data_IF_331043318107
#
_entry.id   IF_331043318107
#
_cell.length_a   1.000
_cell.length_b   1.000
_cell.length_c   1.000
_cell.angle_alpha   90.00
_cell.angle_beta   90.00
_cell.angle_gamma   90.00
#
_symmetry.space_group_name_H-M   'P 1'
#
loop_
_entity.id
_entity.type
_entity.pdbx_description
1 polymer ?
#
# COMPACT_ATOMS: atom_id res chain seq x y z
N UNK A 1 14.97 -16.34 34.16
CA UNK A 1 15.62 -15.30 32.84
C UNK A 1 15.86 -16.17 31.66
N UNK A 2 17.43 -16.56 31.61
CA UNK A 2 17.20 -17.40 30.38
C UNK A 2 17.04 -18.44 29.71
N UNK A 3 16.58 -19.46 30.15
CA UNK A 3 15.46 -20.32 29.58
C UNK A 3 14.05 -19.94 29.25
N UNK A 4 13.39 -19.40 29.59
CA UNK A 4 12.07 -18.78 29.47
C UNK A 4 12.54 -17.81 28.30
N UNK A 5 13.55 -16.83 27.46
CA UNK A 5 13.71 -16.09 26.83
C UNK A 5 13.84 -17.30 25.50
N UNK A 6 14.30 -18.48 25.90
CA UNK A 6 14.73 -19.37 24.65
C UNK A 6 13.65 -20.19 24.48
N UNK A 7 12.39 -20.26 25.42
CA UNK A 7 11.38 -21.13 25.10
C UNK A 7 10.48 -20.11 24.33
N UNK A 8 10.39 -18.96 24.70
CA UNK A 8 9.63 -17.80 23.94
C UNK A 8 9.61 -17.80 22.28
N UNK A 9 11.42 -17.39 22.41
CA UNK A 9 12.39 -17.31 20.90
C UNK A 9 11.58 -18.98 19.96
N UNK A 10 11.56 -20.40 20.60
CA UNK A 10 11.32 -21.26 20.37
C UNK A 10 9.90 -21.58 19.96
N UNK A 11 9.09 -20.91 21.08
CA UNK A 11 7.29 -20.90 20.41
C UNK A 11 6.80 -19.99 19.09
N UNK A 12 7.90 -19.10 19.49
CA UNK A 12 7.80 -17.76 18.19
C UNK A 12 7.82 -18.30 17.09
N UNK A 13 9.66 -19.27 16.60
CA UNK A 13 9.86 -20.03 15.80
C UNK A 13 8.94 -21.19 15.19
N UNK A 14 8.10 -21.45 16.27
CA UNK A 14 6.64 -22.84 16.22
C UNK A 14 5.64 -22.19 15.37
N UNK A 15 5.55 -21.14 15.98
CA UNK A 15 4.23 -20.73 15.56
C UNK A 15 4.45 -20.03 13.81
N UNK A 16 5.63 -19.48 13.61
CA UNK A 16 5.84 -18.98 12.33
C UNK A 16 5.82 -19.65 11.63
N UNK A 17 6.63 -21.06 11.83
CA UNK A 17 6.23 -22.37 10.25
C UNK A 17 4.99 -22.55 10.28
N UNK A 18 3.94 -22.26 10.97
CA UNK A 18 2.40 -22.87 10.61
C UNK A 18 1.75 -21.51 9.55
N UNK A 19 2.41 -20.16 10.01
CA UNK A 19 1.79 -18.72 9.68
C UNK A 19 2.41 -18.61 8.31
N UNK A 20 3.60 -19.33 7.57
CA UNK A 20 4.36 -18.71 6.56
C UNK A 20 3.49 -19.41 5.28
N UNK A 21 2.82 -20.75 5.34
CA UNK A 21 1.94 -20.49 4.35
C UNK A 21 0.51 -19.12 4.11
N UNK A 22 -0.08 -18.61 5.25
CA UNK A 22 -0.97 -17.61 5.27
C UNK A 22 -0.30 -16.37 5.27
N UNK A 23 0.90 -16.22 5.32
CA UNK A 23 1.51 -14.92 5.24
C UNK A 23 2.33 -14.61 4.17
N UNK A 24 2.22 -13.39 4.04
CA UNK A 24 2.96 -13.13 2.79
C UNK A 24 3.43 -11.38 2.90
N UNK A 25 4.50 -11.46 2.42
CA UNK A 25 5.31 -10.03 1.50
C UNK A 25 5.22 -9.63 0.15
N UNK A 26 5.04 -8.45 0.14
CA UNK A 26 5.19 -7.74 -1.29
C UNK A 26 5.95 -6.76 -0.99
N UNK A 27 6.32 -6.70 -2.57
CA UNK A 27 7.29 -5.42 -2.58
C UNK A 27 6.83 -4.92 -3.87
N UNK A 28 6.35 -3.57 -4.18
CA UNK A 28 6.37 -2.80 -5.61
C UNK A 28 6.13 -1.09 -5.79
N UNK A 29 5.77 -1.05 -7.46
CA UNK A 29 5.80 -0.20 -7.71
C UNK A 29 4.63 0.51 -8.07
N UNK A 30 4.49 1.83 -7.83
CA UNK A 30 3.09 2.70 -7.34
C UNK A 30 3.09 3.81 -8.71
N UNK A 31 2.22 3.95 -9.60
CA UNK A 31 2.62 5.52 -10.68
C UNK A 31 1.11 6.02 -9.73
N UNK A 32 1.45 7.46 -9.00
CA UNK A 32 0.11 7.95 -8.69
C UNK A 32 -0.56 8.78 -10.24
N UNK A 33 -1.81 8.68 -10.36
CA UNK A 33 -2.11 9.71 -11.37
C UNK A 33 -3.40 10.60 -10.75
N UNK A 34 -2.91 11.76 -10.29
CA UNK A 34 -3.57 13.02 -10.36
C UNK A 34 -5.29 13.14 -10.78
N UNK A 35 -6.12 13.28 -9.90
CA UNK A 35 -7.75 13.64 -10.70
C UNK A 35 -7.84 14.57 -10.56
N UNK A 36 -6.97 15.31 -10.02
CA UNK A 36 -7.95 17.24 -9.62
C UNK A 36 -6.72 17.84 -9.85
N UNK A 37 -7.13 19.23 -10.46
CA UNK A 37 -6.50 19.93 -11.20
C UNK A 37 -5.23 20.65 -10.51
N UNK A 38 -4.85 20.52 -9.32
CA UNK A 38 -3.75 20.96 -8.13
C UNK A 38 -2.79 20.21 -8.40
N UNK A 39 -2.43 18.60 -8.91
CA UNK A 39 -1.32 18.17 -9.03
C UNK A 39 -0.91 17.78 -10.79
N UNK A 40 -1.26 18.57 -11.58
CA UNK A 40 -0.82 18.50 -12.84
C UNK A 40 0.07 17.92 -13.41
N UNK A 41 1.55 18.79 -13.14
CA UNK A 41 3.13 18.12 -14.19
C UNK A 41 3.77 16.78 -14.04
N UNK A 42 4.05 16.55 -12.91
CA UNK A 42 5.06 15.35 -12.40
C UNK A 42 4.55 14.42 -11.40
N UNK A 43 4.05 13.54 -12.11
CA UNK A 43 3.95 11.93 -11.13
C UNK A 43 5.18 11.32 -11.17
N UNK A 44 6.57 11.23 -10.02
CA UNK A 44 7.17 10.11 -9.80
C UNK A 44 6.49 8.98 -9.22
N UNK A 45 7.39 7.65 -9.72
CA UNK A 45 7.13 6.08 -9.42
C UNK A 45 7.04 6.14 -8.02
N UNK A 46 6.28 5.64 -7.23
CA UNK A 46 6.52 5.33 -5.82
C UNK A 46 6.97 4.05 -5.15
N UNK A 47 7.32 3.53 -4.67
CA UNK A 47 7.00 2.46 -4.06
C UNK A 47 6.41 1.58 -2.66
N UNK A 48 5.88 0.75 -2.57
CA UNK A 48 5.25 0.59 -1.78
C UNK A 48 5.58 -1.20 -1.39
N UNK A 49 5.50 -1.56 -0.03
CA UNK A 49 5.63 -2.70 0.71
C UNK A 49 3.92 -3.07 1.38
N UNK A 50 3.81 -4.51 1.16
CA UNK A 50 2.65 -4.61 1.56
C UNK A 50 3.00 -6.10 2.51
N UNK A 51 2.56 -6.23 3.53
CA UNK A 51 2.40 -7.12 4.21
C UNK A 51 0.34 -8.18 4.60
N UNK A 52 0.66 -9.40 4.33
CA UNK A 52 -0.67 -9.77 4.14
C UNK A 52 -0.89 -11.00 4.62
N UNK A 53 -2.35 -11.06 5.57
CA UNK A 53 -2.28 -12.66 5.99
C UNK A 53 -3.77 -13.41 5.87
N UNK A 54 -4.06 -14.47 4.68
CA UNK A 54 -4.91 -15.15 4.18
C UNK A 54 -5.83 -15.87 5.40
N UNK A 55 -6.68 -15.25 5.93
CA UNK A 55 -7.82 -15.35 7.06
C UNK A 55 -8.61 -16.25 6.37
N UNK A 56 -9.27 -16.17 5.08
CA UNK A 56 -9.86 -18.00 4.57
C UNK A 56 -9.50 -18.01 2.96
N UNK A 57 -10.04 -18.82 2.27
CA UNK A 57 -9.36 -19.08 0.85
C UNK A 57 -10.02 -17.64 -0.12
N UNK A 58 -11.16 -16.88 0.50
CA UNK A 58 -11.46 -15.94 0.15
C UNK A 58 -11.19 -14.46 0.80
N UNK A 59 -10.75 -14.25 1.91
CA UNK A 59 -11.22 -13.21 2.91
C UNK A 59 -9.05 -12.68 3.11
N UNK A 60 -8.40 -11.87 2.64
CA UNK A 60 -7.22 -11.42 3.17
C UNK A 60 -7.37 -10.16 3.70
N UNK A 61 -6.66 -9.99 4.58
CA UNK A 61 -6.15 -8.93 5.59
C UNK A 61 -5.19 -8.46 4.88
N UNK A 62 -4.78 -7.00 4.35
CA UNK A 62 -3.44 -6.62 4.24
C UNK A 62 -2.92 -5.29 4.96
N UNK A 63 -1.33 -5.09 5.49
CA UNK A 63 -1.10 -4.12 5.35
C UNK A 63 -0.43 -3.16 4.99
N UNK A 64 -0.23 -1.99 3.98
CA UNK A 64 0.19 -1.18 2.60
C UNK A 64 0.87 -0.30 3.53
N UNK A 65 2.47 0.04 3.13
CA UNK A 65 3.24 1.02 3.42
C UNK A 65 3.21 1.68 1.85
N UNK A 66 3.06 2.75 1.73
CA UNK A 66 2.84 3.55 0.11
C UNK A 66 3.79 4.70 0.61
N UNK A 67 4.87 4.87 -0.32
CA UNK A 67 5.27 6.13 -0.53
C UNK A 67 5.50 6.68 -1.80
N UNK A 68 5.05 7.67 -2.02
CA UNK A 68 5.48 8.34 -3.37
C UNK A 68 5.49 9.99 -3.22
N UNK A 69 5.81 10.56 -4.52
CA UNK A 69 6.23 11.67 -4.41
C UNK A 69 5.36 12.68 -6.12
N UNK A 70 5.07 13.57 -5.68
CA UNK A 70 3.96 14.62 -6.29
C UNK A 70 4.93 16.10 -6.59
N UNK A 71 5.51 16.33 -7.81
CA UNK A 71 5.79 18.12 -8.25
C UNK A 71 4.51 18.98 -8.84
N UNK A 72 4.12 19.71 -8.42
CA UNK A 72 3.24 20.41 -8.66
C UNK A 72 3.92 21.87 -9.38
N UNK A 73 3.87 22.15 -10.66
CA UNK A 73 4.04 23.39 -10.94
C UNK A 73 3.16 24.33 -11.09
N UNK A 74 3.33 25.18 -10.06
CA UNK A 74 2.22 26.64 -9.67
C UNK A 74 3.32 27.78 -9.90
N UNK A 75 3.18 28.31 -11.22
CA UNK A 75 3.48 29.49 -11.42
C UNK A 75 5.01 29.82 -11.66
N UNK A 76 5.39 29.46 -10.54
CA UNK A 76 6.78 29.91 -10.14
C UNK A 76 7.85 29.27 -9.16
N UNK A 77 7.48 28.68 -8.46
CA UNK A 77 8.01 27.58 -7.72
C UNK A 77 7.47 26.03 -7.99
N UNK A 78 8.11 25.13 -8.09
CA UNK A 78 8.39 23.71 -8.05
C UNK A 78 8.13 23.53 -6.66
N UNK A 79 6.65 22.87 -6.19
CA UNK A 79 6.16 22.22 -4.68
C UNK A 79 6.15 20.63 -5.16
N UNK A 80 7.48 20.80 -4.32
CA UNK A 80 7.53 19.14 -4.07
C UNK A 80 6.32 18.41 -3.15
N UNK A 81 5.69 17.52 -3.34
CA UNK A 81 4.72 16.75 -2.46
C UNK A 81 5.27 15.61 -1.82
N UNK A 82 5.78 15.14 -0.59
CA UNK A 82 5.95 13.41 -0.64
C UNK A 82 4.61 13.04 0.43
N UNK A 83 4.18 11.84 0.25
CA UNK A 83 3.35 11.54 0.99
C UNK A 83 3.89 9.46 1.32
N UNK A 84 3.80 9.80 2.65
CA UNK A 84 3.53 8.25 3.18
C UNK A 84 2.28 7.47 3.54
N UNK A 85 2.35 7.05 3.31
CA UNK A 85 0.43 6.03 3.76
C UNK A 85 1.00 5.00 4.38
N UNK A 86 -0.26 4.74 5.48
CA UNK A 86 -0.10 3.50 6.34
C UNK A 86 -1.73 3.07 6.35
N UNK A 87 -1.82 1.67 5.62
CA UNK A 87 -3.02 1.76 5.08
C UNK A 87 -3.11 0.15 5.58
N UNK A 88 -4.10 -0.41 6.63
CA UNK A 88 -4.48 -1.91 6.57
C UNK A 88 -5.78 -1.93 6.06
N UNK A 89 -5.89 -3.26 5.23
CA UNK A 89 -7.33 -3.29 4.67
C UNK A 89 -7.79 -4.81 4.61
N UNK A 90 -8.88 -5.01 4.29
CA UNK A 90 -9.23 -5.62 3.90
C UNK A 90 -9.75 -5.90 2.10
N UNK A 91 -9.43 -7.22 1.01
CA UNK A 91 -9.97 -7.77 0.14
C UNK A 91 -10.32 -8.98 -0.08
N UNK A 92 -11.49 -8.73 -0.77
CA UNK A 92 -12.24 -10.43 -1.31
C UNK A 92 -11.47 -10.66 -2.71
N UNK A 93 -11.12 -11.90 -2.53
CA UNK A 93 -10.63 -12.96 -3.47
C UNK A 93 -11.59 -13.50 -4.29
N UNK A 94 -11.49 -13.42 -5.84
CA UNK A 94 -12.77 -14.28 -6.32
C UNK A 94 -11.66 -15.15 -7.31
N UNK A 95 -12.07 -16.88 -6.45
CA UNK A 95 -10.83 -17.66 -6.82
C UNK A 95 -11.74 -18.45 -8.18
N UNK A 96 -10.91 -18.62 -8.78
CA UNK A 96 -11.18 -18.97 -10.55
C UNK A 96 -10.80 -20.21 -10.23
N UNK A 97 -11.44 -20.83 -11.84
CA UNK A 97 -10.80 -22.55 -11.76
C UNK A 97 -9.30 -22.26 -12.04
N UNK A 98 -8.87 -21.28 -12.76
CA UNK A 98 -7.71 -21.61 -13.17
C UNK A 98 -7.00 -20.74 -12.10
N UNK A 99 -6.44 -21.73 -11.21
CA UNK A 99 -5.56 -21.22 -10.23
C UNK A 99 -4.43 -20.15 -10.72
N UNK A 100 -4.21 -19.63 -11.63
CA UNK A 100 -2.85 -19.07 -11.99
C UNK A 100 -3.39 -17.08 -12.02
N UNK A 101 -4.81 -16.74 -11.66
CA UNK A 101 -5.00 -15.83 -12.24
C UNK A 101 -6.20 -15.25 -10.74
N UNK A 102 -5.67 -14.68 -9.98
CA UNK A 102 -6.82 -14.43 -8.54
C UNK A 102 -7.14 -12.70 -8.45
N UNK A 103 -8.33 -12.41 -9.12
CA UNK A 103 -9.17 -11.37 -9.03
C UNK A 103 -9.19 -11.08 -7.44
N UNK A 104 -9.32 -9.35 -7.48
CA UNK A 104 -9.64 -9.24 -5.90
C UNK A 104 -10.35 -8.04 -5.86
N UNK A 105 -11.07 -7.64 -5.25
CA UNK A 105 -11.47 -6.31 -4.72
C UNK A 105 -11.04 -5.83 -3.11
N UNK A 106 -11.00 -4.31 -2.92
CA UNK A 106 -10.81 -4.63 -1.27
C UNK A 106 -10.74 -3.01 -1.09
N UNK A 107 -10.42 -2.52 0.77
CA UNK A 107 -10.97 -1.63 0.64
C UNK A 107 -10.21 -1.65 2.18
N UNK A 108 -9.35 -0.56 2.15
CA UNK A 108 -8.29 -0.15 3.40
C UNK A 108 -8.84 0.91 3.71
N UNK A 109 -8.46 2.10 4.78
CA UNK A 109 -8.38 2.99 5.88
C UNK A 109 -7.08 2.69 6.77
N UNK A 110 -6.69 4.01 6.47
CA UNK A 110 -5.52 4.31 7.29
C UNK A 110 -5.08 5.85 7.04
N UNK A 111 -3.72 6.06 7.11
CA UNK A 111 -3.36 7.75 7.33
C UNK A 111 -2.39 7.97 6.48
N UNK A 112 -2.53 9.19 6.08
CA UNK A 112 -1.30 9.76 4.91
C UNK A 112 -0.21 10.69 5.37
N UNK A 113 0.64 10.98 5.68
CA UNK A 113 1.78 11.96 6.11
C UNK A 113 1.69 12.52 4.84
N UNK A 114 1.37 13.85 4.46
CA UNK A 114 1.75 14.52 3.57
C UNK A 114 2.23 15.58 3.79
N UNK A 115 4.13 15.60 3.19
CA UNK A 115 5.13 16.85 3.61
C UNK A 115 5.04 17.44 2.16
N UNK A 116 4.59 19.02 3.00
CA UNK A 116 4.95 19.84 1.50
C UNK A 116 6.38 20.76 1.81
N UNK A 117 7.17 20.91 0.41
CA UNK A 117 8.62 21.20 0.69
C UNK A 117 9.22 20.62 0.58
N UNK A 118 10.50 21.29 -0.06
CA UNK A 118 11.56 20.65 -0.83
C UNK A 118 12.50 19.48 0.55
N UNK A 119 12.50 18.44 0.07
CA UNK A 119 13.14 17.06 0.87
C UNK A 119 11.95 16.32 1.79
N UNK A 120 12.29 15.46 2.13
CA UNK A 120 11.60 14.20 2.57
C UNK A 120 10.86 14.19 4.11
N UNK A 121 11.67 15.66 4.66
CA UNK A 121 11.46 16.26 5.71
C UNK A 121 10.76 17.73 6.03
N UNK A 122 10.37 18.39 5.06
CA UNK A 122 9.86 19.94 4.76
C UNK A 122 9.26 19.93 5.91
N UNK A 123 9.26 21.75 6.10
CA UNK A 123 8.17 22.19 6.67
C UNK A 123 7.06 22.63 6.57
N UNK A 124 6.16 21.08 7.07
CA UNK A 124 5.02 21.13 7.18
C UNK A 124 4.05 19.41 7.06
N UNK A 125 4.58 18.74 7.90
CA UNK A 125 3.67 17.62 7.98
C UNK A 125 2.15 17.39 8.14
N UNK A 126 1.69 17.23 7.43
CA UNK A 126 0.00 17.22 7.44
C UNK A 126 -0.49 15.50 7.66
N UNK A 127 -1.76 15.62 8.52
CA UNK A 127 -1.77 14.44 8.55
C UNK A 127 -3.02 14.43 8.18
N UNK A 128 -3.57 13.40 7.34
CA UNK A 128 -4.93 12.90 6.95
C UNK A 128 -5.56 11.74 6.83
N UNK A 129 -6.90 11.19 7.31
CA UNK A 129 -6.99 10.20 7.31
C UNK A 129 -7.46 9.95 5.83
N UNK A 130 -7.31 8.44 5.68
CA UNK A 130 -7.35 7.78 4.22
C UNK A 130 -8.15 6.74 4.00
N UNK A 131 -8.83 6.66 2.84
CA UNK A 131 -9.83 5.52 2.59
C UNK A 131 -9.33 5.08 1.12
N UNK A 132 -9.48 3.70 0.69
CA UNK A 132 -8.60 2.86 -0.32
C UNK A 132 -9.22 2.19 -0.82
N UNK A 133 -10.68 2.29 -1.98
CA UNK A 133 -11.25 1.24 -2.42
C UNK A 133 -10.17 0.66 -3.33
N UNK A 134 -10.15 -0.49 -3.48
CA UNK A 134 -9.18 -1.07 -4.34
C UNK A 134 -9.21 -2.59 -5.49
N UNK A 135 -9.07 -2.28 -6.50
CA UNK A 135 -9.52 -3.59 -7.40
C UNK A 135 -7.52 -4.08 -7.69
N UNK A 136 -7.73 -5.18 -7.99
CA UNK A 136 -6.60 -5.90 -8.31
C UNK A 136 -6.59 -7.50 -8.98
N UNK A 137 -5.42 -7.75 -9.74
CA UNK A 137 -5.43 -9.38 -9.86
C UNK A 137 -3.82 -9.64 -9.29
N UNK A 138 -3.89 -11.04 -8.95
CA UNK A 138 -2.66 -11.89 -8.57
C UNK A 138 -2.86 -12.81 -9.68
N UNK A 139 -1.16 -12.08 -10.85
CA UNK A 139 -0.91 -13.76 -11.68
C UNK A 139 -0.15 -14.66 -10.84
N UNK A 140 0.13 -15.95 -11.24
CA UNK A 140 1.11 -16.63 -10.74
C UNK A 140 1.38 -16.67 -9.39
N UNK A 141 0.25 -16.12 -8.43
CA UNK A 141 0.80 -16.28 -7.00
C UNK A 141 1.72 -14.90 -6.79
N UNK A 142 2.15 -14.47 -7.17
CA UNK A 142 3.43 -13.37 -7.20
C UNK A 142 3.31 -12.30 -7.78
N UNK A 143 2.98 -11.93 -9.22
CA UNK A 143 2.82 -10.61 -9.62
C UNK A 143 1.48 -10.11 -9.10
N UNK A 144 1.26 -9.39 -8.71
CA UNK A 144 -0.06 -8.25 -8.55
C UNK A 144 0.40 -6.62 -9.33
N UNK A 145 -0.92 -6.58 -9.83
CA UNK A 145 -1.16 -5.62 -10.81
C UNK A 145 -2.78 -4.89 -9.85
N UNK A 146 -2.45 -3.48 -9.25
CA UNK A 146 -3.87 -3.18 -8.36
C UNK A 146 -4.23 -1.83 -8.70
N UNK A 147 -5.19 -1.83 -9.14
CA UNK A 147 -5.69 -0.54 -8.85
C UNK A 147 -6.37 0.24 -7.43
N UNK A 148 -6.03 1.64 -7.30
CA UNK A 148 -6.23 1.83 -5.83
C UNK A 148 -6.29 3.13 -5.81
N UNK A 149 -7.69 4.10 -5.49
CA UNK A 149 -8.57 5.02 -5.48
C UNK A 149 -8.30 5.93 -3.97
N UNK A 150 -7.31 6.65 -3.73
CA UNK A 150 -7.04 7.69 -2.38
C UNK A 150 -7.59 8.24 -2.34
N UNK A 151 -8.43 7.82 -1.38
CA UNK A 151 -9.86 9.65 -0.91
C UNK A 151 -9.18 10.07 0.29
N UNK A 152 -8.96 11.16 0.59
CA UNK A 152 -8.04 12.01 1.21
C UNK A 152 -8.47 13.38 1.75
N UNK A 153 -8.57 14.28 1.20
CA UNK A 153 -8.82 15.63 1.45
C UNK A 153 -9.48 15.98 -0.17
N UNK A 154 -10.27 16.64 -0.57
CA UNK A 154 -10.71 16.85 -1.94
C UNK A 154 -9.42 17.64 -3.33
N UNK A 155 -8.47 18.02 -2.35
CA UNK A 155 -7.28 18.64 -3.07
C UNK A 155 -5.84 17.64 -3.77
N UNK A 156 -6.28 16.25 -2.31
CA UNK A 156 -5.13 15.15 -2.99
C UNK A 156 -6.01 13.57 -3.02
N UNK A 157 -6.73 14.06 -3.73
CA UNK A 157 -7.95 12.55 -4.12
C UNK A 157 -6.43 12.46 -5.49
N UNK A 158 -6.32 11.04 -5.68
CA UNK A 158 -5.63 9.86 -7.05
C UNK A 158 -5.88 9.09 -6.58
N UNK A 159 -5.67 8.37 -8.21
CA UNK A 159 -5.52 7.47 -8.64
C UNK A 159 -4.41 6.61 -8.79
N UNK A 160 -4.27 5.23 -7.88
CA UNK A 160 -2.52 4.73 -8.37
C UNK A 160 -2.63 3.54 -8.84
N UNK A 161 -1.77 3.33 -10.11
CA UNK A 161 -1.59 2.15 -10.29
C UNK A 161 -0.06 1.52 -10.10
N UNK A 162 -0.40 0.64 -9.30
CA UNK A 162 0.39 -0.45 -8.80
C UNK A 162 0.80 -1.76 -9.37
N UNK A 163 2.65 -2.09 -9.38
CA UNK A 163 2.84 -3.27 -9.50
C UNK A 163 3.96 -3.90 -8.70
N UNK A 164 3.50 -5.05 -8.56
CA UNK A 164 4.27 -5.94 -7.31
C UNK A 164 4.44 -6.90 -7.62
N UNK A 165 5.53 -7.69 -6.20
CA UNK A 165 5.55 -9.06 -6.14
C UNK A 165 5.51 -9.29 -4.83
N UNK A 166 4.78 -10.62 -4.47
CA UNK A 166 4.11 -11.34 -3.14
C UNK A 166 4.91 -12.58 -3.41
#
# INVERSE_FOLDING_TARGET
MKRTIIFLLFTLCVLSSQAQRKFRFGLGLNYPIPIEKGCNDLSYPGIYLNASYRLTDRINVDLGLHGEQCASNLDTSIEETSTLAIVPGVNYLFPLKTKKVLPYVGLGTGISFDNFGKGVFGHGMHLHPVLVPKVGIQFFKHLDVTFRYYITHPDFDRLMVGIGYT
#
